data_IF_648469950027
#
_entry.id   IF_648469950027
#
_cell.length_a   1.000
_cell.length_b   1.000
_cell.length_c   1.000
_cell.angle_alpha   90.00
_cell.angle_beta   90.00
_cell.angle_gamma   90.00
#
_symmetry.space_group_name_H-M   'P 1'
#
loop_
_entity.id
_entity.type
_entity.pdbx_description
1 polymer ?
#
# COMPACT_ATOMS: atom_id res chain seq x y z
N UNK A 1 17.32 -8.74 0.13
CA UNK A 1 16.25 -8.75 1.55
C UNK A 1 17.76 -9.00 2.31
N UNK A 2 18.04 -7.89 3.56
CA UNK A 2 19.38 -8.29 4.54
C UNK A 2 18.63 -9.05 5.22
N UNK A 3 19.54 -9.78 6.09
CA UNK A 3 19.51 -11.04 6.91
C UNK A 3 19.70 -10.00 8.06
N UNK A 4 19.12 -9.16 8.61
CA UNK A 4 19.45 -8.13 9.82
C UNK A 4 19.13 -8.87 10.76
N UNK A 5 18.61 -10.05 11.44
CA UNK A 5 18.49 -10.79 12.47
C UNK A 5 19.71 -11.47 12.97
N UNK A 6 20.07 -11.65 11.93
CA UNK A 6 21.81 -12.05 12.02
C UNK A 6 22.60 -11.19 12.55
N UNK A 7 22.50 -10.00 12.33
CA UNK A 7 23.45 -8.22 12.95
C UNK A 7 23.37 -7.46 13.98
N UNK A 8 24.30 -7.04 14.62
CA UNK A 8 24.20 -6.47 15.89
C UNK A 8 23.72 -5.84 15.89
N UNK A 9 23.05 -5.31 17.13
CA UNK A 9 22.73 -3.70 17.33
C UNK A 9 23.42 -2.92 17.05
N UNK A 10 24.45 -2.43 16.97
CA UNK A 10 25.76 -1.16 16.74
C UNK A 10 25.71 -1.17 14.71
N UNK A 11 25.41 -2.33 14.67
CA UNK A 11 25.79 -2.40 12.91
C UNK A 11 24.49 -1.88 12.30
N UNK A 12 23.25 -2.71 12.93
CA UNK A 12 22.11 -2.08 12.30
C UNK A 12 21.78 -0.78 12.60
N UNK A 13 22.06 -0.13 13.28
CA UNK A 13 22.53 1.15 14.02
C UNK A 13 22.88 2.42 12.87
N UNK A 14 24.09 1.89 13.09
CA UNK A 14 24.50 2.61 11.85
C UNK A 14 24.28 2.28 10.34
N UNK A 15 23.64 1.08 9.91
CA UNK A 15 23.42 0.64 8.68
C UNK A 15 22.07 1.62 8.34
N UNK A 16 21.35 1.92 9.16
CA UNK A 16 19.86 2.13 9.17
C UNK A 16 20.20 3.77 9.35
N UNK A 17 21.09 4.42 9.79
CA UNK A 17 21.44 5.96 10.29
C UNK A 17 20.31 6.02 10.74
N UNK A 18 20.09 5.59 12.05
CA UNK A 18 19.39 5.59 13.32
C UNK A 18 19.48 5.66 14.81
N UNK A 19 19.15 6.73 15.42
CA UNK A 19 19.61 6.73 16.95
C UNK A 19 18.25 5.83 17.65
N UNK A 20 19.24 4.85 18.50
CA UNK A 20 18.34 4.08 19.23
C UNK A 20 17.56 4.69 20.54
N UNK A 21 17.59 5.86 20.67
CA UNK A 21 16.90 6.67 21.80
C UNK A 21 15.90 7.16 21.32
N UNK A 22 16.31 8.32 20.24
CA UNK A 22 15.47 8.98 19.21
C UNK A 22 14.77 9.03 18.19
N UNK A 23 15.57 7.80 17.69
CA UNK A 23 14.81 7.11 16.01
C UNK A 23 15.75 8.43 15.10
N UNK A 24 15.01 8.54 14.17
CA UNK A 24 14.82 8.81 12.83
C UNK A 24 14.23 10.31 13.23
N UNK A 25 14.83 11.36 12.65
CA UNK A 25 14.64 12.81 12.18
C UNK A 25 13.23 12.93 11.48
N UNK A 26 11.93 13.59 11.50
CA UNK A 26 10.83 14.07 10.59
C UNK A 26 11.46 13.95 9.32
N UNK A 27 12.87 14.80 9.08
CA UNK A 27 13.36 15.21 7.74
C UNK A 27 13.44 13.95 6.90
N UNK A 28 13.86 12.87 7.97
CA UNK A 28 14.84 11.81 7.17
C UNK A 28 13.57 10.56 7.19
N UNK A 29 12.44 10.68 7.79
CA UNK A 29 11.58 10.12 7.69
C UNK A 29 11.00 9.92 6.47
N UNK A 30 10.37 11.16 6.28
CA UNK A 30 9.73 11.95 4.92
C UNK A 30 10.35 11.40 3.63
N UNK A 31 11.80 12.02 3.82
CA UNK A 31 13.09 11.16 2.63
C UNK A 31 12.45 9.60 2.04
N UNK A 32 12.58 8.90 3.17
CA UNK A 32 12.80 7.46 3.38
C UNK A 32 10.87 7.48 2.79
N UNK A 33 9.90 7.96 2.63
CA UNK A 33 8.58 7.69 2.57
C UNK A 33 8.06 7.94 1.14
N UNK A 34 9.40 9.14 0.63
CA UNK A 34 9.09 9.60 -0.65
C UNK A 34 9.93 8.79 -1.06
N UNK A 35 10.97 7.70 -0.97
CA UNK A 35 12.03 7.34 -1.88
C UNK A 35 11.04 5.51 -1.98
N UNK A 36 10.69 4.86 -0.77
CA UNK A 36 10.05 4.05 -0.61
C UNK A 36 8.76 3.30 -0.20
N UNK A 37 8.08 4.30 -0.55
CA UNK A 37 6.73 4.67 -0.16
C UNK A 37 5.95 4.51 0.61
N UNK A 38 5.25 4.40 1.09
CA UNK A 38 3.98 4.19 2.13
C UNK A 38 3.95 3.13 2.50
N UNK A 39 4.42 2.45 3.85
CA UNK A 39 4.34 1.21 4.55
C UNK A 39 2.68 0.93 4.67
N UNK A 40 2.20 0.50 3.27
CA UNK A 40 0.60 0.23 3.01
C UNK A 40 0.98 -1.64 2.33
N UNK A 41 -0.17 -2.21 2.53
CA UNK A 41 -0.11 -3.37 1.39
C UNK A 41 -1.29 -2.78 0.16
N UNK A 42 -0.82 -2.56 -0.98
CA UNK A 42 -1.38 -2.45 -2.23
C UNK A 42 -2.75 -3.36 -1.92
N UNK A 43 -3.87 -2.40 -1.87
CA UNK A 43 -5.12 -2.92 -1.91
C UNK A 43 -5.85 -2.81 -3.48
N UNK A 44 -6.38 -4.19 -3.86
CA UNK A 44 -6.61 -4.39 -5.21
C UNK A 44 -8.12 -3.04 -5.42
N UNK A 45 -7.69 -3.04 -6.53
CA UNK A 45 -8.75 -1.48 -6.62
C UNK A 45 -10.28 -2.11 -6.44
N UNK A 46 -11.19 -1.29 -5.89
CA UNK A 46 -12.38 -1.99 -5.22
C UNK A 46 -13.30 -1.45 -6.58
N UNK A 47 -14.13 -2.39 -7.40
CA UNK A 47 -15.13 -1.62 -8.31
C UNK A 47 -16.01 -0.56 -7.50
N UNK A 48 -16.26 0.56 -8.41
CA UNK A 48 -17.12 1.59 -7.96
C UNK A 48 -18.43 0.99 -8.22
N UNK A 49 -18.84 1.60 -7.10
CA UNK A 49 -20.61 0.92 -6.90
C UNK A 49 -21.27 1.26 -8.09
N UNK A 50 -21.51 1.88 -8.91
CA UNK A 50 -21.96 2.73 -10.55
C UNK A 50 -21.38 2.01 -11.29
N UNK A 51 -20.43 1.10 -11.16
CA UNK A 51 -19.86 0.30 -12.57
C UNK A 51 -20.40 -1.07 -12.17
N UNK A 52 -20.23 -1.43 -10.78
CA UNK A 52 -21.23 -2.47 -10.91
C UNK A 52 -22.60 -2.83 -10.69
N UNK A 53 -23.45 -1.92 -10.58
CA UNK A 53 -24.85 -1.48 -11.01
C UNK A 53 -24.86 -1.50 -12.22
N UNK A 54 -24.08 -0.51 -13.22
CA UNK A 54 -24.35 -0.90 -15.07
C UNK A 54 -23.72 -1.76 -15.35
N UNK A 55 -23.09 -2.43 -14.43
CA UNK A 55 -22.81 -4.04 -14.61
C UNK A 55 -24.03 -5.49 -14.94
N UNK A 56 -25.23 -4.80 -14.17
CA UNK A 56 -26.17 -5.28 -13.67
C UNK A 56 -27.36 -6.02 -15.36
N UNK A 57 -27.11 -4.71 -16.04
CA UNK A 57 -27.80 -4.53 -16.97
C UNK A 57 -27.23 -5.02 -18.03
N UNK A 58 -26.19 -5.68 -18.45
CA UNK A 58 -25.42 -6.27 -19.30
C UNK A 58 -25.69 -8.05 -20.01
N UNK A 59 -27.19 -8.09 -18.83
CA UNK A 59 -27.63 -9.57 -19.43
C UNK A 59 -28.82 -8.99 -20.23
N UNK A 60 -29.28 -9.87 -21.39
CA UNK A 60 -30.05 -9.94 -22.30
C UNK A 60 -31.18 -10.35 -21.33
N UNK A 61 -31.74 -10.88 -20.16
CA UNK A 61 -32.55 -10.90 -19.38
C UNK A 61 -33.02 -10.06 -18.54
N UNK A 62 -32.27 -9.17 -18.42
CA UNK A 62 -32.72 -7.46 -17.90
C UNK A 62 -32.81 -6.42 -18.80
N UNK A 63 -32.25 -6.96 -19.97
CA UNK A 63 -32.31 -6.15 -21.00
C UNK A 63 -33.67 -6.02 -21.63
N UNK A 64 -34.82 -7.42 -21.61
CA UNK A 64 -35.41 -8.21 -21.82
C UNK A 64 -36.81 -7.01 -20.97
N UNK A 65 -36.42 -7.40 -19.84
CA UNK A 65 -37.46 -6.71 -18.97
C UNK A 65 -37.70 -5.31 -18.64
N UNK A 66 -36.72 -4.53 -19.09
CA UNK A 66 -36.47 -3.22 -19.57
C UNK A 66 -37.19 -2.59 -20.63
N UNK A 67 -37.21 -2.97 -22.17
CA UNK A 67 -37.58 -2.85 -23.00
C UNK A 67 -38.99 -3.53 -23.31
N UNK A 68 -39.10 -4.06 -22.59
CA UNK A 68 -40.69 -5.12 -22.88
C UNK A 68 -41.79 -4.64 -21.95
#
# INVERSE_FOLDING_TARGET
MSDWYKQNIPYILRELVTDLERGLSKEEAKLRVEQYGENLIDRPKQLLLIRNFFAQFRNLTVFSLLVM
#
